data_IF_608823146689
#
_entry.id   IF_608823146689
#
_cell.length_a   1.000
_cell.length_b   1.000
_cell.length_c   1.000
_cell.angle_alpha   90.00
_cell.angle_beta   90.00
_cell.angle_gamma   90.00
#
_symmetry.space_group_name_H-M   'P 1'
#
loop_
_entity.id
_entity.type
_entity.pdbx_description
1 polymer ?
#
# COMPACT_ATOMS: atom_id res chain seq x y z
N UNK A 1 -9.41 -13.47 -17.60
CA UNK A 1 -10.22 -13.88 -17.13
C UNK A 1 -10.72 -15.08 -16.80
N UNK A 2 -11.04 -15.67 -15.64
CA UNK A 2 -11.79 -17.28 -15.91
C UNK A 2 -12.19 -16.98 -14.79
N UNK A 3 -13.48 -17.86 -14.80
CA UNK A 3 -15.09 -18.23 -13.71
C UNK A 3 -13.96 -19.75 -13.57
N UNK A 4 -14.40 -19.89 -12.46
CA UNK A 4 -13.88 -20.90 -11.86
C UNK A 4 -15.51 -21.79 -11.19
N UNK A 5 -16.67 -23.11 -11.47
CA UNK A 5 -17.73 -23.34 -10.71
C UNK A 5 -17.12 -24.25 -10.44
N UNK A 6 -17.51 -24.97 -9.34
CA UNK A 6 -16.63 -25.83 -8.33
C UNK A 6 -17.75 -26.76 -8.39
N UNK A 7 -19.34 -26.63 -8.85
CA UNK A 7 -20.35 -27.47 -8.80
C UNK A 7 -21.03 -26.99 -9.49
N UNK A 8 -22.20 -27.62 -10.28
CA UNK A 8 -23.10 -27.35 -11.17
C UNK A 8 -24.27 -26.68 -11.12
N UNK A 9 -24.81 -26.85 -9.83
CA UNK A 9 -26.09 -26.25 -9.27
C UNK A 9 -25.64 -24.98 -8.93
N UNK A 10 -24.28 -24.47 -8.83
CA UNK A 10 -24.05 -23.23 -8.48
C UNK A 10 -24.44 -22.37 -9.98
N UNK A 11 -24.18 -22.82 -11.27
CA UNK A 11 -24.55 -22.20 -12.11
C UNK A 11 -26.21 -21.74 -12.21
N UNK A 12 -27.08 -22.66 -12.07
CA UNK A 12 -28.25 -22.43 -12.04
C UNK A 12 -28.88 -21.40 -10.62
N UNK A 13 -28.24 -21.81 -9.77
CA UNK A 13 -28.57 -20.51 -8.24
C UNK A 13 -28.07 -19.09 -8.73
N UNK A 14 -27.15 -19.09 -9.71
CA UNK A 14 -26.46 -17.61 -9.83
C UNK A 14 -27.50 -16.96 -10.67
N UNK A 15 -28.45 -17.93 -11.65
CA UNK A 15 -29.03 -17.07 -12.68
C UNK A 15 -30.04 -16.57 -12.16
N UNK A 16 -30.64 -16.37 -10.67
CA UNK A 16 -31.91 -15.87 -10.11
C UNK A 16 -31.61 -15.22 -9.10
N UNK A 17 -29.90 -14.42 -9.06
CA UNK A 17 -29.48 -13.54 -8.09
C UNK A 17 -29.52 -12.10 -8.29
N UNK A 18 -30.29 -11.62 -7.78
CA UNK A 18 -30.63 -9.84 -7.71
C UNK A 18 -29.59 -8.85 -7.21
N UNK A 19 -29.12 -9.56 -6.17
CA UNK A 19 -28.08 -8.81 -4.98
C UNK A 19 -27.30 -9.21 -4.80
N UNK A 20 -26.12 -8.76 -5.09
CA UNK A 20 -24.65 -9.07 -4.43
C UNK A 20 -24.16 -8.01 -3.53
N UNK A 21 -23.39 -8.57 -2.73
CA UNK A 21 -22.81 -8.09 -1.44
C UNK A 21 -20.97 -8.46 -2.22
N UNK A 22 -19.93 -7.43 -1.84
CA UNK A 22 -18.59 -7.17 -2.44
C UNK A 22 -17.89 -7.20 -1.09
N UNK A 23 -17.24 -7.90 -1.12
CA UNK A 23 -15.73 -7.78 -0.03
C UNK A 23 -15.46 -6.67 -0.79
N UNK A 24 -14.44 -5.73 -0.08
CA UNK A 24 -13.82 -4.46 -0.29
C UNK A 24 -12.25 -4.80 -1.08
N UNK A 25 -11.65 -5.17 0.13
CA UNK A 25 -9.82 -5.67 0.14
C UNK A 25 -10.06 -6.89 -0.57
N UNK A 26 -8.84 -6.41 -1.47
CA UNK A 26 -8.80 -7.97 -2.73
C UNK A 26 -9.87 -8.65 -3.13
N UNK A 27 -11.03 -7.80 -3.69
CA UNK A 27 -11.88 -7.96 -4.50
C UNK A 27 -11.99 -6.63 -5.04
N UNK A 28 -12.59 -5.78 -4.57
CA UNK A 28 -12.80 -4.20 -5.72
C UNK A 28 -11.23 -3.36 -5.35
N UNK A 29 -10.03 -3.86 -4.35
CA UNK A 29 -9.24 -2.84 -4.61
C UNK A 29 -8.58 -4.66 -4.45
N UNK A 30 -7.21 -3.69 -4.89
CA UNK A 30 -6.06 -4.40 -4.99
C UNK A 30 -5.75 -5.15 -4.02
N UNK A 31 -6.21 -4.86 -2.43
CA UNK A 31 -5.65 -5.32 -1.23
C UNK A 31 -4.20 -4.98 -0.54
N UNK A 32 -3.50 -4.30 -1.35
CA UNK A 32 -2.32 -3.76 -0.79
C UNK A 32 -2.57 -2.07 -0.88
N UNK A 33 -1.76 -1.15 -0.03
CA UNK A 33 -1.50 -0.17 0.34
C UNK A 33 -0.56 0.47 -1.02
N UNK A 34 -1.46 1.58 -1.60
CA UNK A 34 0.12 2.27 -2.70
C UNK A 34 0.13 3.62 -2.31
N UNK A 35 1.16 4.52 -2.29
CA UNK A 35 1.41 5.85 -2.48
C UNK A 35 0.82 6.63 -3.24
N UNK A 36 -0.38 7.44 -3.25
CA UNK A 36 -0.88 8.26 -4.43
C UNK A 36 -0.92 9.44 -4.03
N UNK A 37 -0.06 9.98 -3.34
CA UNK A 37 -0.29 11.68 -3.15
C UNK A 37 1.28 11.59 -2.17
N UNK A 38 1.87 12.72 -1.74
CA UNK A 38 2.66 13.08 -1.52
C UNK A 38 2.73 14.88 -1.50
N UNK A 39 2.08 15.41 -0.78
CA UNK A 39 2.03 16.83 -0.14
C UNK A 39 2.75 17.67 0.22
N UNK A 40 3.22 18.73 0.24
CA UNK A 40 5.01 18.99 0.57
C UNK A 40 4.33 20.41 1.31
N UNK A 41 5.29 20.70 2.25
CA UNK A 41 4.93 21.91 3.09
C UNK A 41 5.85 23.04 2.36
N UNK A 42 5.83 24.21 2.28
CA UNK A 42 6.03 25.26 1.56
C UNK A 42 7.68 25.45 1.41
N UNK A 43 8.35 25.24 0.19
CA UNK A 43 9.49 25.47 0.34
C UNK A 43 10.26 24.06 0.25
N UNK A 44 9.82 22.54 0.30
CA UNK A 44 9.90 21.75 0.25
C UNK A 44 10.63 21.21 -0.80
N UNK A 45 11.30 20.18 -1.14
CA UNK A 45 11.89 19.38 -2.44
C UNK A 45 11.05 18.01 -2.39
N UNK A 46 10.38 17.61 -3.21
CA UNK A 46 9.81 16.18 -3.39
C UNK A 46 10.69 15.22 -3.20
N UNK A 47 11.72 15.24 -3.96
CA UNK A 47 12.58 14.38 -4.11
C UNK A 47 13.43 14.29 -2.38
N UNK A 48 13.83 15.25 -2.16
CA UNK A 48 14.75 15.48 -0.66
C UNK A 48 13.55 14.58 0.05
N UNK A 49 12.61 15.65 0.51
CA UNK A 49 10.97 14.69 1.48
C UNK A 49 10.81 13.22 0.86
N UNK A 50 10.91 12.59 0.07
CA UNK A 50 10.95 11.15 -0.37
C UNK A 50 11.89 10.18 -0.09
N UNK A 51 13.01 10.77 -0.30
CA UNK A 51 14.36 10.23 -0.35
C UNK A 51 14.45 10.34 1.98
N UNK A 52 13.85 11.03 2.12
CA UNK A 52 14.12 11.16 3.56
C UNK A 52 13.26 9.81 4.56
N UNK A 53 11.94 9.98 4.06
CA UNK A 53 10.83 9.37 4.58
C UNK A 53 10.72 7.99 3.70
N UNK A 54 11.71 7.77 3.12
CA UNK A 54 11.87 6.36 2.53
C UNK A 54 13.03 5.66 3.59
N UNK A 55 14.00 6.43 3.75
CA UNK A 55 14.72 5.77 4.70
C UNK A 55 15.01 5.38 5.73
N UNK A 56 13.34 6.31 6.37
CA UNK A 56 13.07 6.03 7.69
C UNK A 56 12.40 4.40 7.87
N UNK A 57 10.93 4.45 6.70
CA UNK A 57 10.03 3.68 6.33
C UNK A 57 10.68 2.49 5.88
N UNK A 58 12.36 2.19 5.68
CA UNK A 58 12.72 1.25 4.90
C UNK A 58 13.03 -0.13 6.32
N UNK A 59 13.50 0.49 7.33
CA UNK A 59 12.91 -1.14 8.24
C UNK A 59 11.77 -1.01 9.06
N UNK A 60 10.55 -0.33 9.23
CA UNK A 60 9.39 -0.54 9.53
C UNK A 60 8.53 -1.86 8.70
N UNK A 61 7.82 -2.76 9.09
CA UNK A 61 7.06 -3.97 8.78
C UNK A 61 5.67 -3.07 8.25
N UNK A 62 5.47 -2.11 8.04
CA UNK A 62 3.90 -1.89 8.45
C UNK A 62 3.41 -1.69 6.47
N UNK A 63 2.31 -1.97 6.21
CA UNK A 63 2.27 -1.98 4.63
C UNK A 63 2.17 -0.79 4.24
N UNK A 64 2.05 0.39 5.19
CA UNK A 64 2.31 1.78 4.19
C UNK A 64 3.63 2.27 4.68
N UNK A 65 4.48 1.67 4.98
CA UNK A 65 5.90 1.50 4.68
C UNK A 65 6.66 0.93 3.73
N UNK A 66 5.79 -0.18 3.28
CA UNK A 66 5.93 -1.12 2.02
C UNK A 66 5.61 0.17 0.87
N UNK A 67 4.59 0.70 0.76
CA UNK A 67 3.97 1.41 -0.08
C UNK A 67 5.15 3.11 -0.30
N UNK A 68 5.23 3.29 0.24
CA UNK A 68 6.30 4.08 0.45
C UNK A 68 7.80 4.16 -0.43
N UNK A 69 8.06 3.18 0.07
CA UNK A 69 9.21 2.39 -0.07
C UNK A 69 9.18 1.82 -1.73
N UNK A 70 8.07 1.43 -2.42
CA UNK A 70 7.97 1.50 -3.13
C UNK A 70 7.96 2.42 -4.23
N UNK A 71 6.61 3.28 -3.97
CA UNK A 71 7.19 4.60 -4.35
C UNK A 71 8.34 5.17 -5.01
N UNK A 72 9.07 5.69 -3.67
CA UNK A 72 10.71 6.02 -3.48
C UNK A 72 11.25 5.46 -4.76
N UNK A 73 11.34 4.47 -4.97
CA UNK A 73 12.03 3.06 -5.59
C UNK A 73 11.70 3.33 -7.20
N UNK A 74 10.75 3.29 -7.48
CA UNK A 74 9.89 4.24 -8.54
C UNK A 74 10.06 5.50 -9.35
N UNK A 75 10.15 6.60 -8.18
CA UNK A 75 10.76 7.86 -8.37
C UNK A 75 12.01 7.99 -8.46
N UNK A 76 12.98 7.05 -8.49
CA UNK A 76 14.41 6.67 -8.64
C UNK A 76 14.89 7.42 -7.07
N UNK A 77 14.11 7.71 -5.91
CA UNK A 77 15.02 8.34 -4.70
C UNK A 77 16.22 7.53 -4.74
N UNK A 78 17.38 8.37 -3.79
CA UNK A 78 18.43 7.13 -3.71
C UNK A 78 17.95 6.72 -2.18
N UNK A 79 17.68 5.75 -1.82
CA UNK A 79 17.73 5.37 -0.48
C UNK A 79 18.93 5.59 0.63
N UNK A 80 18.72 6.34 1.52
CA UNK A 80 20.45 6.43 2.58
C UNK A 80 19.80 5.26 3.86
N UNK A 81 20.76 5.23 4.07
CA UNK A 81 21.02 4.07 5.87
C UNK A 81 20.57 4.61 6.67
N UNK A 82 19.66 4.36 7.41
CA UNK A 82 19.19 5.09 8.98
C UNK A 82 19.62 4.41 9.88
N UNK A 83 20.33 5.26 11.27
CA UNK A 83 21.24 5.41 12.11
C UNK A 83 20.25 5.07 13.01
N UNK A 84 20.01 4.36 14.53
CA UNK A 84 18.94 4.84 15.41
C UNK A 84 17.65 4.54 15.34
N UNK A 85 17.03 3.80 14.20
CA UNK A 85 15.89 3.37 14.14
C UNK A 85 15.13 2.79 15.70
N UNK A 86 13.92 3.50 15.62
CA UNK A 86 12.91 3.47 16.51
C UNK A 86 11.96 3.45 16.84
N UNK A 87 11.03 2.23 16.65
CA UNK A 87 9.45 1.95 17.05
C UNK A 87 8.41 2.50 17.63
N UNK A 88 7.65 3.28 17.59
CA UNK A 88 7.45 4.42 18.40
C UNK A 88 5.91 3.60 18.63
N UNK A 89 5.21 2.58 19.33
CA UNK A 89 4.17 1.94 19.04
C UNK A 89 3.19 3.00 19.54
N UNK A 90 1.94 2.79 18.38
CA UNK A 90 1.00 3.72 18.16
C UNK A 90 1.10 5.58 17.83
N UNK A 91 2.38 5.67 16.91
CA UNK A 91 2.68 6.77 16.90
C UNK A 91 3.59 6.85 16.05
N UNK A 92 4.31 5.73 15.32
CA UNK A 92 5.02 5.73 13.82
C UNK A 92 6.90 4.72 13.96
N UNK A 93 7.42 5.30 13.25
CA UNK A 93 8.61 5.05 13.64
C UNK A 93 9.57 6.62 13.63
N UNK A 94 10.86 6.20 14.23
CA UNK A 94 11.99 7.51 14.27
C UNK A 94 13.01 6.94 13.83
N UNK A 95 14.20 7.92 13.36
CA UNK A 95 15.53 7.73 13.06
C UNK A 95 16.40 9.07 13.09
#
# INVERSE_FOLDING_TARGET
MGVLFRKGDALQALAGVRTVALDKTGTVTEGHPEMTDLVLAEGMDRAEVLRLVAAVEARSEHPVADAIARAARAEGAEVVEVTQFETITGHGVRA
#
